data_IF_492310540664
#
_entry.id   IF_492310540664
#
_cell.length_a   1.000
_cell.length_b   1.000
_cell.length_c   1.000
_cell.angle_alpha   90.00
_cell.angle_beta   90.00
_cell.angle_gamma   90.00
#
_symmetry.space_group_name_H-M   'P 1'
#
loop_
_entity.id
_entity.type
_entity.pdbx_description
1 polymer ?
#
# COMPACT_ATOMS: atom_id res chain seq x y z
N UNK A 1 -1.39 -9.26 -30.04
CA UNK A 1 -0.72 -9.36 -32.02
C UNK A 1 0.59 -8.35 -31.85
N UNK A 2 1.96 -8.30 -32.52
CA UNK A 2 3.29 -7.57 -32.73
C UNK A 2 3.52 -7.63 -33.92
N UNK A 3 3.32 -6.60 -34.96
CA UNK A 3 3.89 -6.43 -36.27
C UNK A 3 5.14 -4.89 -36.27
N UNK A 4 6.03 -5.13 -36.70
CA UNK A 4 7.53 -4.87 -36.75
C UNK A 4 7.37 -4.64 -38.49
N UNK A 5 7.88 -3.13 -38.75
CA UNK A 5 8.25 -2.75 -40.07
C UNK A 5 9.92 -3.41 -40.21
N UNK A 6 10.05 -4.42 -41.25
CA UNK A 6 11.51 -4.37 -41.77
C UNK A 6 11.88 -3.84 -42.88
N UNK A 7 12.25 -2.31 -43.13
CA UNK A 7 12.46 -1.99 -44.22
C UNK A 7 14.49 -1.92 -44.71
N UNK A 8 13.88 -2.33 -45.53
CA UNK A 8 15.54 -2.67 -46.63
C UNK A 8 15.14 -2.23 -48.11
N UNK A 9 15.56 -0.84 -48.69
CA UNK A 9 15.31 -0.72 -50.07
C UNK A 9 15.27 -1.82 -50.94
N UNK A 10 14.48 -1.69 -51.74
CA UNK A 10 13.18 -0.56 -52.14
C UNK A 10 11.80 -1.07 -51.89
N UNK A 11 12.04 -1.93 -50.46
CA UNK A 11 10.27 -3.10 -50.17
C UNK A 11 10.77 -2.68 -48.65
N UNK A 12 9.74 -2.08 -48.01
CA UNK A 12 9.03 -2.38 -46.69
C UNK A 12 8.01 -3.38 -46.67
N UNK A 13 8.67 -4.97 -46.09
CA UNK A 13 7.41 -5.96 -46.05
C UNK A 13 6.76 -5.73 -44.55
N UNK A 14 5.58 -5.63 -44.20
CA UNK A 14 4.81 -6.16 -43.11
C UNK A 14 4.80 -7.43 -42.72
N UNK A 15 5.41 -8.11 -42.19
CA UNK A 15 5.63 -10.00 -41.48
C UNK A 15 5.21 -9.60 -40.40
N UNK A 16 3.13 -10.20 -40.73
CA UNK A 16 2.40 -10.93 -39.48
C UNK A 16 2.92 -11.74 -39.38
N UNK A 17 4.06 -12.00 -38.10
CA UNK A 17 4.15 -13.21 -37.12
C UNK A 17 2.91 -13.19 -36.14
N UNK A 18 1.97 -14.10 -36.75
CA UNK A 18 1.07 -15.25 -36.11
C UNK A 18 2.14 -15.89 -34.92
N UNK A 19 1.81 -15.51 -34.10
CA UNK A 19 2.34 -16.27 -33.18
C UNK A 19 1.27 -17.58 -33.21
N UNK A 20 1.21 -18.63 -33.53
CA UNK A 20 0.53 -19.61 -33.99
C UNK A 20 0.39 -20.07 -32.06
N UNK A 21 -1.15 -19.97 -31.35
CA UNK A 21 -1.46 -20.35 -30.35
C UNK A 21 -1.03 -21.26 -29.99
N UNK A 22 -0.50 -21.80 -29.39
CA UNK A 22 -0.31 -23.16 -28.68
C UNK A 22 -1.52 -24.29 -28.63
N UNK A 23 -1.85 -24.89 -30.27
CA UNK A 23 -3.37 -25.81 -29.84
C UNK A 23 -3.15 -26.80 -28.27
N UNK A 24 -3.89 -27.19 -28.09
CA UNK A 24 -4.22 -28.07 -26.97
C UNK A 24 -3.30 -28.91 -26.39
N UNK A 25 -2.03 -29.10 -25.49
CA UNK A 25 -1.60 -30.02 -25.29
C UNK A 25 -2.02 -31.45 -24.80
N UNK A 26 -0.70 -32.26 -25.19
CA UNK A 26 -1.47 -33.48 -24.71
C UNK A 26 -2.39 -34.40 -23.58
N UNK A 27 -1.98 -33.56 -22.55
CA UNK A 27 -2.49 -33.81 -21.53
C UNK A 27 -4.22 -33.05 -21.32
N UNK A 28 -4.07 -31.76 -21.83
CA UNK A 28 -5.42 -31.69 -21.94
C UNK A 28 -6.85 -32.10 -22.76
N UNK A 29 -5.54 -32.75 -23.73
CA UNK A 29 -6.64 -33.61 -24.86
C UNK A 29 -7.00 -35.10 -24.94
N UNK A 30 -6.36 -35.75 -24.15
CA UNK A 30 -6.20 -36.70 -23.05
C UNK A 30 -7.46 -36.52 -21.90
N UNK A 31 -7.23 -35.70 -21.01
CA UNK A 31 -8.59 -35.02 -20.40
C UNK A 31 -10.22 -34.46 -21.11
N UNK A 32 -9.82 -33.72 -21.90
CA UNK A 32 -11.22 -33.85 -23.00
C UNK A 32 -11.67 -34.80 -22.97
N UNK A 33 -10.47 -35.97 -23.61
CA UNK A 33 -11.25 -37.48 -24.19
C UNK A 33 -11.89 -38.15 -23.03
N UNK A 34 -11.25 -38.10 -21.75
CA UNK A 34 -11.89 -39.04 -20.98
C UNK A 34 -13.56 -38.50 -20.36
N UNK A 35 -13.88 -37.20 -20.43
CA UNK A 35 -15.00 -36.48 -20.31
C UNK A 35 -15.52 -36.87 -21.07
N UNK A 36 -15.28 -36.16 -22.33
CA UNK A 36 -16.04 -36.50 -23.36
C UNK A 36 -16.69 -37.61 -24.15
N UNK A 37 -16.17 -38.59 -23.57
CA UNK A 37 -16.42 -40.39 -23.65
C UNK A 37 -15.85 -40.32 -24.94
N UNK A 38 -15.15 -40.00 -25.54
CA UNK A 38 -14.21 -40.44 -26.67
C UNK A 38 -15.12 -39.11 -28.18
N UNK A 39 -15.89 -38.65 -27.50
CA UNK A 39 -16.55 -37.59 -28.21
C UNK A 39 -15.71 -36.60 -29.01
N UNK A 40 -16.04 -36.03 -29.81
CA UNK A 40 -15.51 -34.72 -30.39
C UNK A 40 -16.44 -33.21 -29.76
N UNK A 41 -16.75 -33.60 -29.10
CA UNK A 41 -17.43 -32.80 -28.50
C UNK A 41 -18.26 -33.01 -26.72
N UNK A 42 -17.75 -31.91 -25.98
CA UNK A 42 -18.04 -32.25 -24.14
C UNK A 42 -19.34 -31.55 -24.00
N UNK A 43 -20.38 -31.87 -23.79
CA UNK A 43 -21.26 -31.51 -23.25
C UNK A 43 -21.59 -30.93 -21.71
N UNK A 44 -22.55 -29.90 -21.52
CA UNK A 44 -23.02 -28.85 -20.29
C UNK A 44 -22.53 -29.87 -19.13
N UNK A 45 -23.55 -31.32 -18.94
CA UNK A 45 -23.27 -32.39 -18.13
C UNK A 45 -21.85 -32.90 -18.24
N UNK A 46 -21.35 -33.41 -19.33
CA UNK A 46 -19.66 -33.81 -18.65
C UNK A 46 -18.86 -32.66 -18.37
N UNK A 47 -18.81 -31.62 -19.26
CA UNK A 47 -18.25 -30.13 -18.15
C UNK A 47 -18.28 -29.93 -16.50
N UNK A 48 -20.09 -30.45 -16.25
CA UNK A 48 -20.60 -30.14 -14.86
C UNK A 48 -19.48 -31.34 -14.00
N UNK A 49 -19.43 -32.85 -14.78
CA UNK A 49 -18.62 -34.08 -14.04
C UNK A 49 -17.28 -33.70 -13.87
N UNK A 50 -16.83 -33.04 -14.81
CA UNK A 50 -15.29 -32.62 -14.94
C UNK A 50 -15.20 -31.47 -13.53
N UNK A 51 -16.04 -30.39 -13.75
CA UNK A 51 -16.17 -29.57 -12.24
C UNK A 51 -16.12 -30.26 -10.99
N UNK A 52 -16.92 -31.09 -10.93
CA UNK A 52 -17.05 -31.88 -9.79
C UNK A 52 -15.44 -33.04 -9.37
N UNK A 53 -15.31 -33.43 -10.26
CA UNK A 53 -14.64 -34.51 -10.40
C UNK A 53 -13.20 -33.90 -10.19
N UNK A 54 -12.88 -32.60 -10.68
CA UNK A 54 -11.35 -32.59 -10.96
C UNK A 54 -10.85 -31.09 -10.08
N UNK A 55 -11.94 -30.00 -10.20
CA UNK A 55 -11.65 -28.88 -9.86
C UNK A 55 -11.91 -28.65 -8.22
N UNK A 56 -12.86 -29.73 -7.60
CA UNK A 56 -13.03 -29.92 -6.21
C UNK A 56 -14.20 -28.79 -6.15
N UNK A 57 -14.85 -28.58 -7.16
CA UNK A 57 -15.48 -27.57 -7.02
C UNK A 57 -16.66 -28.85 -6.03
N UNK A 58 -17.01 -29.36 -4.82
CA UNK A 58 -17.90 -30.09 -4.67
C UNK A 58 -19.62 -29.27 -4.49
N UNK A 59 -19.70 -27.87 -4.78
CA UNK A 59 -20.90 -26.99 -4.79
C UNK A 59 -21.45 -26.68 -6.13
N UNK A 60 -21.08 -27.07 -7.16
CA UNK A 60 -20.72 -26.35 -8.28
C UNK A 60 -22.34 -26.98 -8.96
N UNK A 61 -23.05 -26.14 -9.53
CA UNK A 61 -24.59 -26.66 -10.09
C UNK A 61 -23.99 -26.96 -11.61
N UNK A 62 -25.18 -27.75 -12.22
CA UNK A 62 -25.55 -27.55 -13.81
C UNK A 62 -25.20 -26.56 -14.54
N UNK A 63 -26.48 -25.15 -13.55
CA UNK A 63 -26.48 -23.94 -14.22
C UNK A 63 -25.21 -23.58 -14.15
N UNK A 64 -23.95 -23.31 -13.20
CA UNK A 64 -23.26 -22.88 -13.56
C UNK A 64 -21.90 -23.32 -14.86
N UNK A 65 -22.22 -25.05 -15.14
CA UNK A 65 -21.66 -25.14 -16.65
C UNK A 65 -22.48 -25.17 -17.28
N UNK A 66 -23.53 -24.77 -17.29
CA UNK A 66 -24.23 -23.90 -18.62
C UNK A 66 -23.78 -22.43 -18.70
N UNK A 67 -23.30 -21.98 -17.63
CA UNK A 67 -23.05 -20.71 -17.85
C UNK A 67 -21.69 -20.61 -18.19
N UNK A 68 -20.72 -21.45 -18.16
CA UNK A 68 -19.72 -21.61 -18.43
C UNK A 68 -19.30 -21.39 -19.90
N UNK A 69 -20.27 -22.74 -20.13
CA UNK A 69 -20.32 -23.08 -21.66
C UNK A 69 -20.77 -21.67 -22.87
N UNK A 70 -21.86 -21.05 -22.16
CA UNK A 70 -22.58 -20.37 -23.06
C UNK A 70 -21.42 -18.78 -22.90
N UNK A 71 -20.68 -18.45 -21.94
CA UNK A 71 -19.13 -17.39 -22.01
C UNK A 71 -18.16 -17.51 -22.82
N UNK A 72 -18.15 -19.09 -22.69
CA UNK A 72 -17.02 -19.21 -23.96
C UNK A 72 -17.41 -19.64 -25.37
N UNK A 73 -18.79 -20.22 -25.73
CA UNK A 73 -19.28 -19.53 -26.82
C UNK A 73 -19.74 -18.38 -27.43
N UNK A 74 -19.79 -17.38 -26.26
CA UNK A 74 -20.37 -16.11 -26.54
C UNK A 74 -18.68 -15.71 -27.03
N UNK A 75 -17.73 -15.76 -26.27
CA UNK A 75 -16.33 -14.80 -26.54
C UNK A 75 -15.92 -15.27 -27.99
N UNK A 76 -15.94 -16.52 -28.28
CA UNK A 76 -14.67 -17.34 -29.55
C UNK A 76 -15.96 -17.66 -30.52
N UNK A 77 -17.13 -17.91 -30.56
CA UNK A 77 -17.94 -18.20 -31.63
C UNK A 77 -19.16 -17.53 -31.86
N UNK A 78 -19.31 -16.27 -32.73
CA UNK A 78 -20.55 -15.30 -32.66
C UNK A 78 -21.64 -15.75 -33.51
N UNK A 79 -21.46 -17.02 -34.35
CA UNK A 79 -22.76 -17.57 -34.99
C UNK A 79 -23.02 -19.26 -34.26
N UNK A 80 -22.22 -19.91 -33.68
CA UNK A 80 -22.24 -21.13 -33.16
C UNK A 80 -22.97 -21.36 -31.61
N UNK A 81 -23.00 -19.98 -31.25
CA UNK A 81 -23.61 -19.98 -30.06
C UNK A 81 -25.21 -20.28 -29.82
N UNK A 82 -26.10 -19.72 -30.81
CA UNK A 82 -27.26 -20.15 -31.55
C UNK A 82 -27.85 -21.76 -31.54
N UNK A 83 -26.52 -22.41 -31.92
CA UNK A 83 -27.06 -23.47 -32.12
C UNK A 83 -25.89 -25.08 -31.73
N UNK A 84 -25.62 -24.79 -30.70
CA UNK A 84 -24.59 -25.71 -29.77
C UNK A 84 -24.45 -25.20 -28.46
N UNK A 85 -24.40 -25.93 -27.84
CA UNK A 85 -24.48 -26.43 -25.70
C UNK A 85 -23.39 -26.74 -26.10
N UNK A 86 -22.11 -27.19 -26.32
CA UNK A 86 -21.28 -28.29 -26.29
C UNK A 86 -19.60 -27.25 -26.09
N UNK A 87 -18.77 -27.86 -25.84
CA UNK A 87 -17.47 -27.56 -26.00
C UNK A 87 -16.45 -28.30 -26.47
N UNK A 88 -15.47 -27.32 -27.76
CA UNK A 88 -14.35 -28.24 -28.31
C UNK A 88 -13.18 -28.31 -27.69
N UNK A 89 -12.03 -29.23 -28.03
CA UNK A 89 -11.35 -29.49 -27.08
C UNK A 89 -10.06 -27.98 -26.95
N UNK A 90 -10.51 -27.50 -28.14
CA UNK A 90 -9.61 -26.24 -28.23
C UNK A 90 -10.84 -25.19 -27.66
N UNK A 91 -12.43 -24.76 -27.37
CA UNK A 91 -13.14 -24.25 -26.30
C UNK A 91 -12.52 -24.39 -24.94
N UNK A 92 -12.35 -25.74 -24.88
CA UNK A 92 -12.07 -26.47 -23.40
C UNK A 92 -11.10 -25.85 -22.89
N UNK A 93 -9.86 -25.78 -23.65
CA UNK A 93 -8.33 -25.74 -23.76
C UNK A 93 -8.76 -23.64 -23.37
N UNK A 94 -9.36 -22.92 -23.99
CA UNK A 94 -9.21 -21.61 -23.82
C UNK A 94 -10.24 -21.67 -22.23
N UNK A 95 -11.27 -22.78 -21.92
CA UNK A 95 -11.48 -22.34 -20.10
C UNK A 95 -10.87 -22.97 -19.48
N UNK A 96 -9.72 -23.61 -19.73
CA UNK A 96 -8.90 -23.65 -18.64
C UNK A 96 -7.82 -22.35 -17.98
N UNK A 97 -7.70 -21.82 -19.37
CA UNK A 97 -6.36 -20.56 -18.43
C UNK A 97 -7.45 -19.21 -19.14
N UNK A 98 -8.92 -19.61 -19.07
CA UNK A 98 -9.13 -18.17 -18.95
C UNK A 98 -8.95 -18.03 -17.25
N UNK A 99 -8.70 -16.77 -16.70
CA UNK A 99 -8.81 -15.89 -15.70
C UNK A 99 -10.27 -15.55 -15.31
N UNK A 100 -11.33 -15.26 -16.19
CA UNK A 100 -12.41 -14.66 -15.76
C UNK A 100 -13.37 -16.26 -15.50
N UNK A 101 -12.99 -16.94 -16.34
CA UNK A 101 -14.07 -18.38 -15.73
C UNK A 101 -13.73 -19.54 -15.32
N UNK A 102 -12.24 -19.93 -14.63
CA UNK A 102 -11.15 -20.56 -14.22
C UNK A 102 -10.46 -19.61 -13.61
N UNK A 103 -10.53 -18.79 -12.56
CA UNK A 103 -9.66 -18.06 -12.16
C UNK A 103 -9.31 -19.14 -10.60
N UNK A 104 -7.54 -18.92 -10.37
CA UNK A 104 -7.08 -20.22 -9.71
C UNK A 104 -7.33 -20.12 -8.38
N UNK A 105 -8.49 -18.65 -7.33
CA UNK A 105 -9.00 -18.45 -6.50
C UNK A 105 -10.65 -18.14 -6.98
N UNK A 106 -11.44 -18.12 -6.61
CA UNK A 106 -12.75 -17.61 -6.53
C UNK A 106 -12.50 -15.98 -6.26
N UNK A 107 -13.21 -15.46 -7.27
CA UNK A 107 -13.74 -13.76 -6.43
C UNK A 107 -14.79 -13.38 -5.47
N UNK A 108 -14.90 -14.36 -4.35
CA UNK A 108 -15.46 -14.04 -3.39
C UNK A 108 -14.76 -14.08 -1.93
N UNK A 109 -15.00 -13.37 -0.80
CA UNK A 109 -14.76 -12.95 0.07
C UNK A 109 -15.07 -14.53 1.04
N UNK A 110 -14.20 -15.30 1.22
CA UNK A 110 -14.39 -16.58 2.63
C UNK A 110 -13.86 -16.35 3.36
N UNK A 111 -13.15 -15.44 4.07
CA UNK A 111 -12.64 -15.42 5.38
C UNK A 111 -13.64 -14.69 6.13
N UNK A 112 -13.48 -14.65 7.16
CA UNK A 112 -14.12 -14.24 8.38
C UNK A 112 -13.41 -12.87 8.41
N UNK A 113 -14.57 -11.93 8.13
CA UNK A 113 -13.99 -10.52 7.93
C UNK A 113 -14.45 -9.52 9.40
N UNK A 114 -14.97 -10.03 10.16
CA UNK A 114 -15.31 -9.36 11.57
C UNK A 114 -14.46 -9.49 12.37
N UNK A 115 -13.05 -9.56 12.57
CA UNK A 115 -11.90 -9.99 13.01
C UNK A 115 -11.43 -8.33 13.18
N UNK A 116 -10.60 -8.67 14.36
CA UNK A 116 -10.34 -6.54 14.21
C UNK A 116 -8.73 -6.76 12.84
N UNK A 117 -9.12 -5.28 12.56
CA UNK A 117 -8.36 -4.89 11.11
C UNK A 117 -6.81 -5.21 11.22
N UNK A 118 -6.27 -5.58 12.75
CA UNK A 118 -5.04 -6.14 12.88
C UNK A 118 -4.63 -7.38 12.66
N UNK A 119 -5.82 -7.89 12.05
CA UNK A 119 -5.78 -9.76 11.90
C UNK A 119 -5.54 -9.61 10.52
N UNK A 120 -5.76 -8.54 9.67
CA UNK A 120 -5.72 -8.89 8.22
C UNK A 120 -4.43 -8.27 7.84
N UNK A 121 -3.65 -8.99 6.66
CA UNK A 121 -3.12 -8.62 5.73
C UNK A 121 -3.83 -7.26 5.10
N UNK A 122 -2.85 -6.12 4.53
CA UNK A 122 -3.46 -4.98 3.99
C UNK A 122 -2.39 -4.66 2.84
N UNK A 123 -3.71 -4.60 1.51
CA UNK A 123 -2.80 -4.28 0.23
C UNK A 123 -2.07 -2.73 0.21
N UNK A 124 -0.86 -2.85 0.64
CA UNK A 124 -0.27 -1.28 0.61
C UNK A 124 0.56 -0.84 -0.20
N UNK A 125 -0.04 0.36 -0.56
CA UNK A 125 1.04 0.86 -1.58
C UNK A 125 1.80 2.18 -1.22
N UNK A 126 3.41 2.46 -1.53
CA UNK A 126 4.15 3.53 -0.95
C UNK A 126 4.59 4.30 -2.08
N UNK A 127 4.15 5.52 -1.50
CA UNK A 127 4.35 6.61 -2.46
C UNK A 127 3.63 6.60 -3.57
N UNK A 128 2.45 6.73 -3.53
CA UNK A 128 0.99 6.28 -4.36
C UNK A 128 0.94 6.82 -5.19
N UNK A 129 2.12 8.30 -5.49
CA UNK A 129 1.59 9.77 -6.04
C UNK A 129 2.42 9.90 -7.41
N UNK A 130 3.61 8.70 -7.01
CA UNK A 130 4.81 8.58 -8.18
C UNK A 130 4.07 7.72 -9.42
N UNK A 131 4.85 8.40 -10.56
CA UNK A 131 4.39 7.70 -11.96
C UNK A 131 6.12 6.91 -11.95
N UNK A 132 6.83 7.47 -11.40
CA UNK A 132 8.17 6.28 -11.59
C UNK A 132 9.03 6.72 -10.39
N UNK A 133 10.33 6.65 -10.70
CA UNK A 133 11.39 6.81 -9.81
C UNK A 133 11.27 7.87 -8.49
N UNK A 134 11.89 7.52 -7.73
CA UNK A 134 12.20 8.01 -6.53
C UNK A 134 12.38 9.63 -6.64
N UNK A 135 13.33 10.23 -7.66
CA UNK A 135 13.68 11.77 -7.26
C UNK A 135 13.46 12.25 -8.41
N UNK A 136 12.72 12.08 -9.63
CA UNK A 136 12.81 12.94 -10.62
C UNK A 136 11.73 12.84 -11.53
N UNK A 137 10.95 11.66 -11.08
CA UNK A 137 9.35 11.49 -12.01
C UNK A 137 8.27 12.57 -11.28
N UNK A 138 6.88 12.58 -12.07
CA UNK A 138 5.90 13.50 -12.10
C UNK A 138 4.88 12.44 -10.84
N UNK A 139 4.71 13.45 -9.84
CA UNK A 139 3.42 12.95 -9.60
C UNK A 139 2.19 13.35 -10.16
N UNK A 140 0.76 12.17 -9.91
CA UNK A 140 -0.40 12.36 -10.48
C UNK A 140 -1.23 11.66 -9.75
N UNK A 141 -2.27 11.94 -9.62
CA UNK A 141 -3.49 10.74 -9.22
C UNK A 141 -4.03 9.57 -9.58
N UNK A 142 -3.82 9.40 -11.33
CA UNK A 142 -3.77 8.40 -11.83
C UNK A 142 -2.97 7.01 -11.22
N UNK A 143 -1.65 7.44 -10.74
CA UNK A 143 -1.29 5.66 -10.22
C UNK A 143 -1.97 5.49 -8.96
N UNK A 144 -2.92 6.19 -8.34
CA UNK A 144 -3.51 6.16 -7.03
C UNK A 144 -5.02 5.29 -7.51
N UNK A 145 -5.73 5.86 -8.72
CA UNK A 145 -6.42 5.24 -9.56
C UNK A 145 -6.32 4.12 -10.01
N UNK A 146 -5.12 3.53 -10.43
CA UNK A 146 -4.43 2.30 -10.37
C UNK A 146 -4.17 1.45 -9.48
N UNK A 147 -3.85 1.69 -8.93
CA UNK A 147 -3.57 1.40 -7.07
C UNK A 147 -5.15 0.58 -6.88
N UNK A 148 -5.74 1.81 -6.23
CA UNK A 148 -7.55 1.10 -6.20
C UNK A 148 -8.23 0.22 -6.81
N UNK A 149 -8.16 0.38 -7.91
CA UNK A 149 -8.70 -0.49 -8.88
C UNK A 149 -7.88 -1.70 -9.03
N UNK A 150 -7.14 -2.11 -9.04
CA UNK A 150 -5.87 -3.30 -8.40
C UNK A 150 -6.20 -3.97 -6.96
N UNK A 151 -6.80 -3.23 -6.34
CA UNK A 151 -7.45 -3.40 -5.18
C UNK A 151 -7.05 -3.07 -3.81
N UNK A 152 -5.46 -2.35 -4.34
CA UNK A 152 -5.11 -1.48 -3.15
C UNK A 152 -5.75 -1.07 -2.33
N UNK A 153 -5.91 -1.13 -0.89
CA UNK A 153 -6.72 -1.09 0.73
C UNK A 153 -5.59 0.16 1.26
N UNK A 154 -4.58 0.54 1.37
CA UNK A 154 -3.91 1.87 1.86
C UNK A 154 -3.00 2.53 0.96
N UNK A 155 -3.34 3.85 0.83
CA UNK A 155 -2.66 5.01 -0.28
C UNK A 155 -1.92 6.04 0.62
N UNK A 156 -0.84 5.86 0.17
CA UNK A 156 0.36 6.84 0.63
C UNK A 156 -0.03 8.46 0.23
N UNK A 157 0.28 9.31 1.06
CA UNK A 157 0.13 10.87 0.36
C UNK A 157 1.23 11.77 1.21
N UNK A 158 2.60 12.06 0.72
CA UNK A 158 3.01 13.36 1.59
C UNK A 158 2.87 14.59 1.02
N UNK A 159 2.07 14.97 1.93
CA UNK A 159 1.67 16.41 2.00
C UNK A 159 2.75 17.69 2.30
N UNK A 160 2.82 18.49 1.36
CA UNK A 160 3.66 19.91 1.39
C UNK A 160 2.96 21.01 1.28
N UNK A 161 3.42 22.22 2.04
CA UNK A 161 2.44 23.28 1.63
C UNK A 161 3.58 23.81 0.17
N UNK A 162 2.57 24.28 -0.79
CA UNK A 162 2.99 25.38 -1.75
C UNK A 162 3.66 26.40 -1.47
N UNK A 163 4.41 26.85 -3.08
CA UNK A 163 5.24 28.00 -2.67
C UNK A 163 4.70 29.49 -1.87
N UNK A 164 3.60 29.59 -2.34
CA UNK A 164 2.89 30.66 -1.46
C UNK A 164 2.60 30.55 0.00
N UNK A 165 2.53 28.57 0.39
CA UNK A 165 2.39 28.61 1.90
C UNK A 165 0.65 28.91 2.29
N UNK A 166 -0.24 28.90 1.13
CA UNK A 166 -1.80 28.79 1.27
C UNK A 166 -2.54 27.90 0.85
N UNK A 167 -1.83 26.41 0.39
CA UNK A 167 -2.53 25.56 -0.47
C UNK A 167 -1.57 24.26 -0.10
N UNK A 168 -1.83 22.99 -0.46
CA UNK A 168 -1.18 21.51 -0.05
C UNK A 168 -1.17 20.68 -1.82
N UNK A 169 0.33 21.03 -2.01
CA UNK A 169 0.77 19.74 -2.73
C UNK A 169 1.11 18.56 -1.93
N UNK A 170 1.11 17.69 -2.89
CA UNK A 170 1.75 16.18 -2.94
C UNK A 170 3.10 15.59 -3.60
N UNK A 171 3.66 15.47 -3.51
CA UNK A 171 5.33 15.19 -4.02
C UNK A 171 6.46 14.84 -2.79
N UNK A 172 6.81 13.63 -3.52
CA UNK A 172 8.21 13.53 -2.45
C UNK A 172 9.71 14.59 -2.22
N UNK A 173 9.28 15.05 -0.71
CA UNK A 173 10.15 15.95 -0.14
C UNK A 173 11.92 16.08 -0.55
N UNK A 174 12.35 17.33 -0.96
CA UNK A 174 13.58 17.54 -1.27
C UNK A 174 13.98 16.27 -2.59
N UNK A 175 13.17 16.32 -3.33
CA UNK A 175 13.53 15.67 -4.67
C UNK A 175 12.70 16.86 -6.07
N UNK A 176 13.58 16.40 -7.17
CA UNK A 176 12.89 17.09 -8.19
C UNK A 176 11.81 16.33 -8.75
N UNK A 177 10.52 16.13 -8.13
CA UNK A 177 9.21 15.02 -8.95
C UNK A 177 8.50 16.34 -8.76
N UNK A 178 7.63 16.34 -10.18
CA UNK A 178 6.69 17.45 -9.96
C UNK A 178 5.36 17.14 -8.79
N UNK A 179 5.20 18.25 -8.72
CA UNK A 179 3.67 18.05 -7.66
C UNK A 179 2.55 17.80 -8.20
N UNK A 180 1.46 17.45 -7.28
CA UNK A 180 0.06 17.57 -7.87
C UNK A 180 -0.84 17.72 -6.91
N UNK A 181 -1.58 18.32 -6.83
CA UNK A 181 -2.59 19.23 -5.96
C UNK A 181 -3.42 18.44 -5.22
N UNK A 182 -3.60 18.12 -3.97
CA UNK A 182 -3.76 17.61 -3.05
C UNK A 182 -5.58 17.34 -3.19
N UNK A 183 -5.97 17.98 -3.67
CA UNK A 183 -7.78 17.78 -4.14
C UNK A 183 -7.78 17.06 -5.03
N UNK A 184 -6.59 17.01 -6.27
CA UNK A 184 -6.88 15.86 -6.80
C UNK A 184 -6.55 14.53 -6.97
N UNK A 185 -5.87 14.04 -5.82
CA UNK A 185 -5.57 12.60 -5.42
C UNK A 185 -6.76 12.64 -4.50
N UNK A 186 -7.42 13.66 -3.53
CA UNK A 186 -8.69 13.18 -2.71
C UNK A 186 -9.73 12.69 -3.72
N UNK A 187 -9.99 13.31 -4.65
CA UNK A 187 -11.16 13.09 -5.79
C UNK A 187 -10.83 11.98 -6.46
N UNK A 188 -9.38 11.68 -7.09
CA UNK A 188 -9.62 10.15 -7.33
C UNK A 188 -9.69 8.94 -6.61
N UNK A 189 -8.88 9.65 -5.37
CA UNK A 189 -9.50 8.20 -4.18
C UNK A 189 -11.30 8.03 -3.86
N UNK A 190 -11.95 9.54 -3.78
CA UNK A 190 -13.30 8.96 -3.48
C UNK A 190 -13.67 8.55 -4.74
N UNK A 191 -13.59 8.37 -6.26
CA UNK A 191 -13.92 7.90 -7.37
C UNK A 191 -13.41 6.63 -7.14
N UNK A 192 -12.49 5.91 -6.86
CA UNK A 192 -12.16 4.55 -7.22
C UNK A 192 -12.16 3.87 -5.81
N UNK A 193 -12.19 4.34 -4.37
CA UNK A 193 -11.73 3.78 -3.30
C UNK A 193 -12.55 2.76 -3.33
N UNK A 194 -13.55 1.87 -3.47
CA UNK A 194 -14.45 0.69 -3.23
C UNK A 194 -14.70 -0.16 -4.82
N UNK A 195 -14.06 0.14 -6.17
CA UNK A 195 -14.41 -0.07 -7.12
C UNK A 195 -13.50 -1.60 -7.28
N UNK A 196 -12.85 -2.23 -6.56
CA UNK A 196 -12.48 -3.27 -6.41
C UNK A 196 -12.61 -4.18 -4.99
N UNK A 197 -13.24 -3.21 -4.26
CA UNK A 197 -13.13 -3.93 -3.17
C UNK A 197 -14.33 -3.04 -2.18
N UNK A 198 -15.32 -3.71 -1.09
CA UNK A 198 -16.67 -3.27 -0.56
C UNK A 198 -15.40 -2.77 0.61
N UNK A 199 -14.62 -3.36 1.00
CA UNK A 199 -13.85 -3.04 2.27
C UNK A 199 -12.98 -1.67 2.40
N UNK A 200 -12.34 -1.31 3.79
CA UNK A 200 -11.93 0.28 4.13
C UNK A 200 -11.09 0.64 3.36
N UNK A 201 -10.38 1.81 2.77
CA UNK A 201 -9.39 2.35 2.18
C UNK A 201 -8.54 3.79 3.27
N UNK A 202 -7.54 3.41 3.74
CA UNK A 202 -6.67 3.64 4.82
C UNK A 202 -5.81 4.31 3.83
N UNK A 203 -6.12 6.19 4.28
CA UNK A 203 -5.33 7.49 3.92
C UNK A 203 -3.97 7.45 4.77
N UNK A 204 -2.21 7.53 4.41
CA UNK A 204 -1.69 7.49 5.19
C UNK A 204 -0.76 8.28 4.72
N UNK A 205 -0.72 9.96 5.88
CA UNK A 205 0.00 11.38 5.45
C UNK A 205 0.94 10.82 5.79
N UNK A 206 2.52 11.33 5.07
CA UNK A 206 3.82 12.26 5.92
C UNK A 206 3.25 13.50 5.45
N UNK A 207 2.95 14.31 6.70
CA UNK A 207 2.35 15.22 7.32
C UNK A 207 3.69 16.60 7.32
N UNK A 208 3.98 17.22 6.38
CA UNK A 208 4.97 18.17 6.71
C UNK A 208 4.21 19.82 6.63
N UNK A 209 3.06 19.75 7.53
CA UNK A 209 2.13 20.93 7.10
C UNK A 209 1.97 21.77 8.47
N UNK A 210 1.90 22.97 8.48
CA UNK A 210 1.53 24.26 9.53
C UNK A 210 0.21 23.60 10.16
N UNK A 211 -0.09 23.90 11.26
CA UNK A 211 -1.51 24.06 11.60
C UNK A 211 -2.38 24.96 10.75
N UNK A 212 -2.41 25.46 10.23
CA UNK A 212 -3.32 26.56 9.40
C UNK A 212 -3.43 25.43 8.15
N UNK A 213 -2.21 24.93 7.53
CA UNK A 213 -2.31 23.79 6.30
C UNK A 213 -3.08 22.53 6.98
N UNK A 214 -3.13 22.03 7.67
CA UNK A 214 -3.70 21.07 8.53
C UNK A 214 -5.06 21.22 8.62
N UNK A 215 -5.73 22.41 8.87
CA UNK A 215 -6.89 23.16 9.13
C UNK A 215 -7.61 22.70 7.90
N UNK A 216 -6.76 23.06 6.96
CA UNK A 216 -7.46 23.01 5.47
C UNK A 216 -7.55 21.83 4.94
N UNK A 217 -6.48 20.92 5.10
CA UNK A 217 -6.74 19.31 4.64
C UNK A 217 -7.69 18.85 5.56
N UNK A 218 -8.28 19.23 6.83
CA UNK A 218 -9.29 18.54 7.52
C UNK A 218 -10.95 18.90 6.78
N UNK A 219 -11.00 20.41 6.28
CA UNK A 219 -11.45 20.62 5.74
C UNK A 219 -12.07 20.01 4.33
N UNK A 220 -10.73 19.73 3.56
CA UNK A 220 -10.89 19.33 2.29
C UNK A 220 -11.04 18.33 2.41
N UNK A 221 -10.96 17.15 3.12
CA UNK A 221 -11.22 15.67 3.50
C UNK A 221 -12.74 15.78 3.69
N UNK A 222 -12.76 16.03 4.83
CA UNK A 222 -14.44 15.94 4.92
C UNK A 222 -15.45 16.94 4.19
N UNK A 223 -15.35 17.54 3.05
CA UNK A 223 -15.92 18.17 2.41
C UNK A 223 -15.89 17.25 0.98
N UNK A 224 -14.54 16.22 0.90
CA UNK A 224 -14.17 15.74 -0.26
C UNK A 224 -15.46 13.90 0.02
N UNK A 225 -15.12 13.18 1.10
CA UNK A 225 -15.23 11.93 1.79
C UNK A 225 -16.77 12.43 2.39
N UNK A 226 -17.04 13.22 3.11
CA UNK A 226 -18.50 13.14 3.25
C UNK A 226 -19.06 11.95 4.71
N UNK A 227 -19.92 11.57 4.13
CA UNK A 227 -20.05 10.17 4.78
C UNK A 227 -19.20 9.11 4.76
N UNK A 228 -18.30 8.93 4.16
CA UNK A 228 -17.45 8.04 3.17
C UNK A 228 -16.22 8.07 4.62
N UNK A 229 -16.20 9.24 5.47
CA UNK A 229 -14.76 9.39 6.28
C UNK A 229 -15.42 8.59 7.59
N UNK A 230 -14.62 7.77 8.13
CA UNK A 230 -14.36 7.19 9.75
C UNK A 230 -14.02 7.82 10.22
N UNK A 231 -14.36 8.54 11.40
CA UNK A 231 -13.84 9.21 12.29
C UNK A 231 -14.50 8.77 13.98
N UNK A 232 -13.75 7.76 14.84
CA UNK A 232 -13.63 7.18 15.89
C UNK A 232 -14.29 8.42 16.83
N UNK A 233 -15.57 7.77 17.59
CA UNK A 233 -16.09 8.82 18.37
C UNK A 233 -15.46 8.48 19.72
N UNK A 234 -14.47 8.41 20.18
CA UNK A 234 -13.68 8.37 21.03
C UNK A 234 -12.28 8.83 20.57
N UNK A 235 -11.39 9.10 20.99
CA UNK A 235 -9.70 9.54 21.05
C UNK A 235 -8.83 8.65 21.35
N UNK A 236 -9.59 7.57 21.92
CA UNK A 236 -9.25 5.98 22.39
C UNK A 236 -9.63 5.21 21.88
N UNK A 237 -8.96 4.19 20.59
CA UNK A 237 -9.50 2.83 20.43
C UNK A 237 -8.72 2.19 21.48
N UNK A 238 -9.28 0.82 22.04
CA UNK A 238 -8.78 0.37 22.84
C UNK A 238 -8.68 -1.31 21.68
N UNK A 239 -8.87 -1.53 20.56
CA UNK A 239 -9.20 -1.99 19.71
C UNK A 239 -9.53 -1.68 18.04
N UNK A 240 -8.90 -2.53 16.99
CA UNK A 240 -9.37 -2.02 15.69
C UNK A 240 -10.57 -2.43 15.20
N UNK A 241 -11.49 -1.58 14.74
CA UNK A 241 -12.80 -1.72 13.93
C UNK A 241 -12.17 -2.96 13.30
N UNK A 242 -13.59 -4.22 12.34
CA UNK A 242 -13.36 -5.04 12.35
C UNK A 242 -13.43 -4.67 10.47
N UNK A 243 -12.74 -4.88 9.22
CA UNK A 243 -13.16 -4.80 7.98
C UNK A 243 -14.42 -4.72 7.60
N UNK A 244 -15.55 -5.87 8.43
CA UNK A 244 -17.07 -5.45 8.19
C UNK A 244 -17.62 -4.31 8.65
N UNK A 245 -17.45 -4.01 9.88
CA UNK A 245 -17.41 -2.54 10.15
C UNK A 245 -17.40 -1.30 9.48
N UNK A 246 -15.91 -1.54 9.38
CA UNK A 246 -15.58 -0.48 8.10
C UNK A 246 -16.12 -0.33 6.37
N UNK A 247 -16.50 -1.24 5.85
CA UNK A 247 -17.26 -1.02 4.87
C UNK A 247 -17.23 -0.33 4.15
N UNK A 248 -17.09 0.25 3.10
CA UNK A 248 -17.14 2.15 2.42
C UNK A 248 -16.60 3.42 3.24
N UNK A 249 -15.61 2.82 3.96
CA UNK A 249 -15.17 3.92 4.46
C UNK A 249 -13.87 4.12 4.34
N UNK A 250 -13.87 5.80 4.19
CA UNK A 250 -12.09 6.30 4.39
C UNK A 250 -11.32 5.95 5.75
N UNK A 251 -10.14 5.86 6.05
CA UNK A 251 -9.73 5.94 7.29
C UNK A 251 -8.40 6.86 7.22
N UNK A 252 -8.69 8.04 8.12
CA UNK A 252 -6.76 8.81 8.09
C UNK A 252 -6.45 8.21 9.31
N UNK A 253 -4.96 7.99 8.70
CA UNK A 253 -3.50 7.56 9.04
C UNK A 253 -2.55 8.35 9.33
N UNK A 254 -2.27 9.15 10.07
CA UNK A 254 -1.14 9.66 10.69
C UNK A 254 -0.65 9.82 11.83
N UNK A 255 0.58 11.11 12.10
CA UNK A 255 0.68 11.51 13.28
C UNK A 255 0.01 12.23 14.21
N UNK A 256 -0.04 12.73 15.04
CA UNK A 256 -0.96 13.33 15.69
C UNK A 256 -0.36 14.59 15.73
N UNK A 257 -1.10 15.95 15.88
CA UNK A 257 -0.31 17.03 15.69
C UNK A 257 0.40 17.11 17.39
N UNK A 258 1.22 18.22 17.41
CA UNK A 258 2.36 18.50 18.35
C UNK A 258 1.33 19.48 19.40
N UNK A 259 0.93 19.13 20.51
CA UNK A 259 0.25 19.97 21.04
C UNK A 259 1.21 20.97 22.19
N UNK A 260 1.05 22.06 21.81
CA UNK A 260 2.27 23.08 22.37
C UNK A 260 1.51 23.60 23.63
N UNK A 261 1.84 22.60 24.75
CA UNK A 261 1.58 22.70 26.45
C UNK A 261 2.07 24.01 26.35
N UNK A 262 1.26 25.40 26.71
CA UNK A 262 1.22 26.31 27.28
C UNK A 262 2.17 26.25 28.64
N UNK A 263 3.62 26.75 28.35
CA UNK A 263 4.40 27.39 29.75
C UNK A 263 3.73 28.09 30.17
N UNK A 264 2.87 27.89 31.27
CA UNK A 264 2.04 28.85 32.27
C UNK A 264 3.21 29.67 32.88
N UNK A 265 3.96 30.87 32.41
CA UNK A 265 4.98 31.50 33.34
C UNK A 265 4.66 31.39 34.56
N UNK A 266 5.88 30.94 35.46
CA UNK A 266 6.07 31.62 37.03
C UNK A 266 7.14 31.86 36.78
N UNK A 267 7.56 33.40 36.21
CA UNK A 267 8.72 33.95 36.61
C UNK A 267 8.96 34.02 37.65
N UNK A 268 10.05 33.30 38.12
CA UNK A 268 11.38 33.90 39.74
C UNK A 268 12.20 32.63 40.40
N UNK A 269 12.85 32.81 39.98
CA UNK A 269 14.56 33.39 40.57
C UNK A 269 15.63 33.34 40.10
N UNK A 270 16.61 34.42 40.05
CA UNK A 270 17.54 34.08 39.45
C UNK A 270 18.63 33.43 40.78
N UNK A 271 19.61 32.74 40.38
CA UNK A 271 20.96 32.82 40.92
C UNK A 271 22.08 32.10 40.44
N UNK A 272 23.30 32.59 40.68
CA UNK A 272 24.51 33.09 39.72
C UNK A 272 25.05 32.04 40.10
N UNK A 273 25.88 31.65 39.05
CA UNK A 273 27.83 31.08 38.77
C UNK A 273 28.03 29.82 39.38
N UNK A 274 28.96 29.15 39.28
CA UNK A 274 30.24 28.95 39.10
C UNK A 274 30.48 28.04 37.91
N UNK A 275 31.57 28.55 37.55
CA UNK A 275 32.49 27.91 36.80
C UNK A 275 33.38 26.92 37.56
N UNK A 276 33.68 25.77 37.03
CA UNK A 276 34.78 24.66 37.57
C UNK A 276 35.67 24.21 35.91
N UNK A 277 36.73 25.04 35.66
CA UNK A 277 37.88 24.79 34.73
C UNK A 277 38.66 23.64 35.79
N UNK A 278 39.20 22.42 35.08
CA UNK A 278 40.69 21.88 35.22
C UNK A 278 40.89 21.41 33.78
N UNK A 279 42.37 21.90 33.69
CA UNK A 279 43.24 21.53 32.33
C UNK A 279 43.42 20.25 32.55
N UNK A 280 44.32 19.65 31.11
CA UNK A 280 45.53 19.36 30.49
C UNK A 280 45.68 19.30 29.46
N UNK A 281 46.99 20.12 28.99
CA UNK A 281 47.44 20.08 27.52
C UNK A 281 47.68 18.63 27.33
N UNK A 282 48.31 18.08 26.13
CA UNK A 282 49.38 18.38 25.29
C UNK A 282 49.35 18.02 24.09
N UNK A 283 49.98 18.24 23.15
CA UNK A 283 51.13 17.81 21.67
C UNK A 283 50.23 16.98 20.27
N UNK A 284 50.75 17.44 19.59
CA UNK A 284 49.90 17.17 17.89
C UNK A 284 51.41 16.22 17.23
N UNK A 285 51.00 15.53 16.25
CA UNK A 285 51.59 15.19 15.20
C UNK A 285 52.38 13.48 14.93
N UNK A 286 51.96 13.13 13.77
CA UNK A 286 52.36 12.41 11.99
C UNK A 286 51.92 11.36 12.10
N UNK A 287 51.34 11.18 10.71
CA UNK A 287 51.42 9.55 10.09
C UNK A 287 52.22 8.82 9.60
N UNK A 288 52.34 8.04 8.65
CA UNK A 288 51.43 6.96 8.78
C UNK A 288 52.81 5.27 8.66
N UNK A 289 52.64 3.97 8.87
CA UNK A 289 52.27 3.19 7.76
C UNK A 289 51.35 2.08 7.68
N UNK A 290 50.77 1.58 6.90
CA UNK A 290 50.41 -0.07 6.39
C UNK A 290 49.53 -0.48 6.81
N UNK A 291 48.48 -1.17 6.55
CA UNK A 291 48.04 -2.79 6.12
C UNK A 291 47.53 -3.83 7.64
N UNK A 292 46.29 -3.89 8.07
CA UNK A 292 45.87 -5.39 7.57
C UNK A 292 44.43 -5.55 8.71
N UNK A 293 43.32 -5.84 8.01
CA UNK A 293 42.06 -6.66 8.99
C UNK A 293 41.38 -5.89 9.66
N UNK A 294 39.76 -6.23 9.26
CA UNK A 294 38.59 -6.66 10.14
C UNK A 294 38.24 -6.13 11.43
N UNK A 295 37.17 -5.87 11.27
CA UNK A 295 35.87 -5.90 12.77
C UNK A 295 35.94 -4.70 13.66
N UNK A 296 35.33 -3.68 13.46
CA UNK A 296 34.35 -3.38 14.33
C UNK A 296 33.49 -2.09 13.82
N UNK A 297 32.09 -2.14 14.48
CA UNK A 297 31.72 -0.74 14.89
C UNK A 297 31.28 0.39 13.41
N UNK A 298 30.17 0.30 13.31
CA UNK A 298 29.48 1.74 12.40
C UNK A 298 27.89 1.70 13.37
N UNK A 299 27.94 1.67 14.63
CA UNK A 299 27.11 2.59 14.98
C UNK A 299 27.00 4.19 14.86
N UNK A 300 26.63 4.20 13.26
CA UNK A 300 26.10 5.45 13.39
C UNK A 300 24.31 5.61 13.32
N UNK A 301 24.19 6.33 14.43
CA UNK A 301 22.76 7.17 14.92
C UNK A 301 22.11 7.94 13.72
N UNK A 302 21.53 7.03 12.66
CA UNK A 302 20.80 8.04 11.80
C UNK A 302 19.33 8.73 12.71
N UNK A 303 19.97 9.73 13.58
CA UNK A 303 18.98 10.86 13.94
C UNK A 303 18.89 11.70 12.79
N UNK A 304 17.66 11.48 11.93
CA UNK A 304 17.27 12.57 11.17
C UNK A 304 17.06 14.10 11.70
N UNK A 305 17.61 14.93 11.99
CA UNK A 305 17.80 16.05 12.84
C UNK A 305 17.82 17.44 11.54
N UNK A 306 16.41 17.58 10.93
CA UNK A 306 16.39 18.71 10.25
C UNK A 306 15.49 19.78 10.63
N UNK A 307 16.05 20.25 12.11
CA UNK A 307 14.57 21.70 12.47
C UNK A 307 15.93 22.84 12.57
N UNK A 308 16.07 23.49 11.23
CA UNK A 308 15.64 24.82 11.29
C UNK A 308 14.90 25.68 10.46
N UNK A 309 13.88 25.97 10.93
CA UNK A 309 13.01 27.28 10.14
C UNK A 309 12.88 28.26 11.12
N UNK A 310 13.97 29.56 11.53
CA UNK A 310 13.42 30.12 11.53
C UNK A 310 12.31 31.09 10.58
N UNK A 311 11.20 31.56 10.52
CA UNK A 311 10.90 32.38 10.24
C UNK A 311 9.61 33.67 10.71
N UNK A 312 10.32 34.93 10.69
CA UNK A 312 10.31 35.99 11.55
C UNK A 312 8.34 36.29 11.30
N UNK A 313 7.55 36.74 12.65
CA UNK A 313 6.73 36.75 13.06
C UNK A 313 6.17 37.93 13.12
N UNK A 314 5.36 38.44 11.66
CA UNK A 314 4.93 40.31 12.05
C UNK A 314 3.27 40.03 12.92
N UNK A 315 3.08 40.88 13.46
CA UNK A 315 2.15 40.92 14.76
C UNK A 315 0.41 41.05 13.62
N UNK A 316 -0.63 40.05 14.38
CA UNK A 316 -1.78 39.97 14.37
C UNK A 316 -2.33 39.21 15.37
N UNK A 317 -2.62 39.61 16.48
CA UNK A 317 -2.26 38.61 17.84
C UNK A 317 -3.90 38.20 18.47
N UNK A 318 -4.50 37.79 17.89
CA UNK A 318 -5.66 37.08 19.08
C UNK A 318 -6.52 36.15 18.10
N UNK A 319 -7.46 36.63 17.33
CA UNK A 319 -8.25 36.33 16.44
C UNK A 319 -7.95 34.74 15.71
N UNK A 320 -7.02 34.82 15.04
CA UNK A 320 -5.76 33.91 14.32
C UNK A 320 -5.51 32.64 15.16
N UNK A 321 -5.46 32.90 16.50
CA UNK A 321 -4.98 32.14 17.58
C UNK A 321 -6.25 30.65 17.87
N UNK A 322 -7.46 31.47 18.08
CA UNK A 322 -8.39 30.43 18.41
C UNK A 322 -9.04 29.69 17.17
N UNK A 323 -8.88 30.15 15.72
CA UNK A 323 -9.19 29.51 14.53
C UNK A 323 -7.62 28.26 14.31
N UNK A 324 -6.73 28.70 14.48
CA UNK A 324 -5.54 28.00 14.51
C UNK A 324 -5.59 26.78 15.58
N UNK A 325 -6.10 26.76 16.20
CA UNK A 325 -6.26 25.64 17.95
C UNK A 325 -7.69 25.12 17.50
N UNK A 326 -8.62 25.41 16.94
CA UNK A 326 -9.81 24.92 16.34
C UNK A 326 -9.09 24.21 14.95
N UNK A 327 -8.73 24.75 14.18
CA UNK A 327 -8.20 23.74 13.30
C UNK A 327 -7.50 22.51 13.24
N UNK A 328 -6.40 22.54 14.16
CA UNK A 328 -5.33 21.87 14.23
C UNK A 328 -6.30 20.24 15.28
N UNK A 329 -7.24 20.79 16.14
CA UNK A 329 -8.49 19.94 16.77
C UNK A 329 -9.29 19.09 15.79
N UNK A 330 -9.30 19.70 15.00
CA UNK A 330 -10.59 18.95 13.93
C UNK A 330 -9.93 18.18 12.86
N UNK A 331 -8.32 18.38 12.49
CA UNK A 331 -7.73 17.41 11.87
C UNK A 331 -7.66 16.60 12.93
N UNK A 332 -6.54 16.96 14.00
CA UNK A 332 -6.71 15.61 14.81
C UNK A 332 -7.68 14.63 14.84
N UNK A 333 -8.96 15.21 15.03
CA UNK A 333 -10.19 14.56 15.49
C UNK A 333 -10.49 13.30 14.39
N UNK A 334 -9.92 13.52 12.96
CA UNK A 334 -10.35 12.62 11.49
C UNK A 334 -9.07 11.80 12.14
N UNK A 335 -7.94 11.51 12.73
CA UNK A 335 -7.15 10.68 12.65
C UNK A 335 -7.69 9.64 13.42
N UNK A 336 -8.16 8.48 12.73
CA UNK A 336 -8.67 7.75 13.58
C UNK A 336 -7.40 6.26 13.78
N UNK A 337 -6.03 6.10 12.91
CA UNK A 337 -5.31 5.59 13.17
C UNK A 337 -4.26 6.24 13.45
N UNK A 338 -3.43 6.18 14.49
CA UNK A 338 -2.29 6.91 15.61
C UNK A 338 -1.08 6.45 14.83
N UNK A 339 -0.05 7.26 14.00
CA UNK A 339 1.15 6.39 13.72
C UNK A 339 2.01 7.08 15.00
N UNK A 340 2.64 5.88 15.82
CA UNK A 340 3.45 5.64 17.07
C UNK A 340 4.53 7.05 16.76
N UNK A 341 5.42 7.73 17.32
CA UNK A 341 6.79 8.06 17.63
C UNK A 341 7.63 6.85 18.08
N UNK A 342 8.23 6.49 17.20
CA UNK A 342 9.37 5.54 18.31
C UNK A 342 10.62 6.40 18.87
N UNK A 343 10.61 6.50 20.02
CA UNK A 343 10.90 7.66 21.27
C UNK A 343 12.11 6.77 21.70
N UNK A 344 12.17 5.59 22.11
CA UNK A 344 13.50 4.63 22.72
C UNK A 344 14.15 3.54 21.74
N UNK A 345 14.45 2.77 22.67
CA UNK A 345 14.78 1.32 21.54
C UNK A 345 13.45 0.77 21.14
N UNK A 346 13.81 0.56 19.67
CA UNK A 346 12.45 -0.70 19.10
C UNK A 346 12.20 -1.87 19.90
N UNK A 347 12.95 -2.44 20.75
CA UNK A 347 12.26 -3.34 21.80
C UNK A 347 11.24 -2.99 22.88
N UNK A 348 11.72 -1.76 22.93
CA UNK A 348 10.83 -1.18 24.31
C UNK A 348 9.59 -0.47 23.35
N UNK A 349 9.63 0.43 22.12
CA UNK A 349 8.37 0.12 21.47
C UNK A 349 7.58 -0.90 21.44
N UNK A 350 7.98 -2.05 21.16
CA UNK A 350 7.51 -3.61 20.72
C UNK A 350 6.52 -4.21 21.99
N UNK A 351 7.26 -3.61 23.01
CA UNK A 351 7.15 -3.93 24.04
C UNK A 351 6.10 -2.97 24.70
N UNK A 352 5.76 -1.91 24.87
CA UNK A 352 5.09 -0.64 25.03
C UNK A 352 3.68 -1.28 25.06
N UNK A 353 3.08 -1.91 26.20
CA UNK A 353 1.49 -2.30 26.48
C UNK A 353 1.01 -0.82 26.63
N UNK A 354 0.44 -0.01 25.83
CA UNK A 354 -0.83 0.86 25.21
C UNK A 354 -1.62 0.30 25.65
N UNK A 355 -2.69 1.29 26.22
CA UNK A 355 -4.49 0.50 26.47
C UNK A 355 -5.01 0.90 24.64
N UNK A 356 -4.24 1.93 24.24
CA UNK A 356 -4.73 2.18 22.98
C UNK A 356 -3.78 1.71 21.66
N UNK A 357 -4.87 0.90 20.94
CA UNK A 357 -3.96 0.56 19.64
C UNK A 357 -3.29 1.86 18.72
N UNK A 358 -2.25 1.38 17.81
CA UNK A 358 -1.32 2.45 17.05
C UNK A 358 -0.99 1.43 15.93
N UNK A 359 -0.20 2.54 14.86
CA UNK A 359 0.42 1.96 14.20
C UNK A 359 2.11 2.63 14.35
N UNK A 360 3.01 1.46 13.91
CA UNK A 360 4.28 1.62 13.67
C UNK A 360 4.62 1.63 12.46
N UNK A 361 5.91 2.61 11.79
CA UNK A 361 6.29 2.42 10.20
C UNK A 361 7.79 1.39 10.33
N UNK A 362 7.83 0.93 9.86
CA UNK A 362 9.95 0.89 9.46
C UNK A 362 10.39 0.57 8.05
N UNK A 363 11.58 0.92 8.02
CA UNK A 363 12.22 0.75 6.61
C UNK A 363 12.36 -0.90 6.58
N UNK A 364 12.60 -1.03 5.63
CA UNK A 364 12.59 -2.72 5.18
C UNK A 364 13.82 -3.13 6.05
N UNK A 365 14.91 -2.31 6.22
CA UNK A 365 16.15 -2.96 6.66
C UNK A 365 16.19 -2.80 8.57
N UNK A 366 15.50 -1.81 8.77
CA UNK A 366 15.05 -1.20 10.26
C UNK A 366 14.22 -2.93 10.61
N UNK A 367 13.18 -3.07 9.71
CA UNK A 367 12.53 -4.46 10.04
C UNK A 367 13.30 -6.08 10.00
N UNK A 368 13.95 -5.84 9.00
CA UNK A 368 14.75 -6.79 9.26
C UNK A 368 15.59 -7.50 9.83
N UNK A 369 16.60 -6.25 10.86
CA UNK A 369 17.12 -6.42 11.28
C UNK A 369 16.22 -6.68 13.06
N UNK A 370 15.18 -5.97 12.66
CA UNK A 370 14.02 -6.39 14.17
C UNK A 370 12.94 -7.80 13.86
N UNK A 371 13.32 -8.42 13.08
CA UNK A 371 12.74 -9.69 12.54
C UNK A 371 13.73 -10.77 13.33
N UNK A 372 14.97 -10.67 13.16
CA UNK A 372 15.85 -11.44 13.24
C UNK A 372 16.06 -11.60 14.63
N UNK A 373 16.13 -10.03 15.72
CA UNK A 373 16.78 -9.61 16.99
C UNK A 373 15.59 -10.03 18.04
N UNK A 374 14.28 -9.43 17.19
CA UNK A 374 13.09 -9.32 17.81
C UNK A 374 11.85 -10.09 17.41
N UNK A 375 12.11 -11.15 16.93
CA UNK A 375 10.58 -12.10 15.99
C UNK A 375 9.47 -11.96 16.85
N UNK A 376 9.84 -12.83 18.48
CA UNK A 376 8.88 -12.77 19.04
C UNK A 376 8.06 -11.41 19.52
N UNK A 377 8.77 -10.58 19.68
CA UNK A 377 8.36 -9.04 19.92
C UNK A 377 7.70 -8.64 19.14
N UNK A 378 7.56 -8.39 17.89
CA UNK A 378 7.14 -8.46 16.75
C UNK A 378 5.80 -9.20 16.58
N UNK A 379 5.81 -10.06 16.40
CA UNK A 379 4.76 -11.23 16.65
C UNK A 379 3.64 -10.69 17.62
N UNK A 380 3.82 -10.33 18.79
CA UNK A 380 3.48 -10.22 20.17
C UNK A 380 2.55 -8.14 19.52
N UNK A 381 3.19 -7.70 19.09
CA UNK A 381 3.30 -6.26 18.93
C UNK A 381 1.73 -6.26 17.67
N UNK A 382 2.36 -7.25 16.83
CA UNK A 382 0.91 -7.04 15.31
C UNK A 382 -0.11 -7.91 15.94
N UNK A 383 -0.43 -8.71 17.10
CA UNK A 383 -1.65 -9.27 17.40
C UNK A 383 -2.55 -8.18 17.29
N UNK A 384 -2.20 -7.13 18.02
CA UNK A 384 -2.65 -5.98 18.29
C UNK A 384 -2.82 -4.33 17.78
N UNK A 385 -1.40 -4.40 17.39
CA UNK A 385 -1.42 -3.37 16.76
C UNK A 385 -0.95 -3.20 15.13
N UNK A 386 -1.04 -2.22 14.44
CA UNK A 386 -0.66 -2.60 12.88
C UNK A 386 1.17 -2.14 12.90
N UNK A 387 1.70 -2.83 12.34
CA UNK A 387 3.41 -2.80 11.61
C UNK A 387 3.11 -2.57 10.09
N UNK A 388 3.79 -1.19 9.86
CA UNK A 388 4.29 -1.03 8.49
C UNK A 388 5.28 -1.05 7.97
N UNK A 389 5.57 -1.44 6.97
CA UNK A 389 7.29 -1.70 6.23
C UNK A 389 6.90 -1.44 5.52
N UNK A 390 7.71 -0.15 5.15
CA UNK A 390 8.47 0.44 3.65
C UNK A 390 9.88 0.19 2.91
N UNK A 391 9.68 0.66 1.43
CA UNK A 391 10.92 0.62 1.06
C UNK A 391 12.29 1.57 1.65
N UNK A 392 13.66 1.06 1.29
CA UNK A 392 14.36 1.92 1.85
C UNK A 392 14.98 2.97 0.90
N UNK A 393 15.32 3.87 1.20
CA UNK A 393 15.29 5.22 0.15
C UNK A 393 16.58 5.22 -0.60
N UNK A 394 17.53 4.21 -0.17
CA UNK A 394 18.37 3.95 -1.51
C UNK A 394 17.66 3.20 -2.75
N UNK A 395 16.20 2.64 -2.73
CA UNK A 395 15.55 2.03 -3.76
C UNK A 395 14.96 3.62 -4.75
N UNK A 396 16.40 4.01 -5.30
CA UNK A 396 15.85 5.49 -5.86
C UNK A 396 14.80 5.10 -7.20
N UNK A 397 15.32 3.68 -8.07
CA UNK A 397 14.30 3.42 -8.84
C UNK A 397 13.40 2.55 -8.65
N UNK A 398 12.54 2.96 -7.67
CA UNK A 398 11.39 2.47 -6.79
C UNK A 398 11.08 0.78 -6.81
N UNK A 399 12.07 0.22 -7.09
CA UNK A 399 12.16 -1.37 -7.31
C UNK A 399 11.77 -1.50 -5.48
N UNK A 400 10.95 -2.89 -5.47
CA UNK A 400 10.40 -3.35 -4.21
C UNK A 400 11.14 -4.27 -3.55
N UNK A 401 11.11 -4.74 -2.28
CA UNK A 401 11.65 -5.89 -1.54
C UNK A 401 10.73 -6.45 -0.96
N UNK A 402 11.27 -8.22 -1.11
CA UNK A 402 10.64 -9.49 -0.57
C UNK A 402 9.83 -9.27 0.36
N UNK A 403 8.39 -9.78 0.39
CA UNK A 403 7.31 -9.17 1.23
C UNK A 403 7.47 -9.99 2.34
N UNK A 404 7.55 -11.35 1.80
CA UNK A 404 7.47 -12.55 3.10
C UNK A 404 7.94 -12.62 4.34
N UNK A 405 9.16 -11.89 4.30
CA UNK A 405 9.58 -10.99 6.08
C UNK A 405 8.84 -10.09 6.61
N UNK A 406 8.03 -9.62 6.11
CA UNK A 406 7.03 -8.88 6.81
C UNK A 406 5.98 -10.12 6.76
N UNK A 407 5.31 -10.41 6.81
CA UNK A 407 4.23 -11.37 6.92
C UNK A 407 4.57 -12.10 7.59
N UNK A 408 5.34 -13.08 7.57
CA UNK A 408 5.63 -14.25 8.29
C UNK A 408 5.66 -13.56 10.23
N UNK A 409 5.96 -12.61 9.90
CA UNK A 409 6.36 -12.04 11.33
C UNK A 409 4.96 -10.88 11.48
N UNK A 410 4.24 -11.53 10.55
CA UNK A 410 2.68 -10.54 10.84
C UNK A 410 2.60 -8.94 10.71
N UNK A 411 3.12 -8.80 9.82
CA UNK A 411 3.17 -7.18 9.54
C UNK A 411 2.06 -7.08 8.66
N UNK A 412 0.89 -6.51 9.07
CA UNK A 412 -0.22 -5.77 8.12
C UNK A 412 0.02 -5.54 6.62
N UNK A 413 0.82 -4.10 7.11
CA UNK A 413 0.85 -2.80 5.85
C UNK A 413 2.41 -3.54 5.38
N UNK A 414 2.44 -4.21 4.70
CA UNK A 414 3.75 -4.22 3.89
C UNK A 414 3.35 -3.40 2.31
N UNK A 415 4.62 -2.38 2.35
CA UNK A 415 4.11 -1.43 1.59
C UNK A 415 5.18 -1.33 -0.26
N UNK A 416 4.24 -1.37 -1.04
CA UNK A 416 5.48 -1.32 -2.43
C UNK A 416 5.16 -0.26 -2.94
N UNK A 417 6.15 0.20 -4.10
CA UNK A 417 5.86 0.89 -5.02
C UNK A 417 5.03 0.27 -6.61
N UNK A 418 3.67 0.61 -6.54
CA UNK A 418 2.85 0.18 -7.41
C UNK A 418 2.76 0.38 -8.87
N UNK A 419 3.89 1.78 -9.23
CA UNK A 419 4.73 2.10 -10.49
C UNK A 419 5.65 1.03 -10.91
N UNK A 420 6.13 0.40 -10.18
CA UNK A 420 6.97 -0.33 -11.19
C UNK A 420 6.55 -2.01 -11.12
N UNK A 421 6.11 -2.28 -12.22
CA UNK A 421 6.03 -3.43 -12.53
C UNK A 421 7.22 -4.97 -12.19
N UNK A 422 7.31 -5.54 -11.36
CA UNK A 422 8.36 -6.83 -10.72
C UNK A 422 7.79 -8.11 -10.70
N UNK A 423 9.07 -8.71 -10.71
CA UNK A 423 8.34 -10.50 -10.26
C UNK A 423 7.60 -10.36 -9.20
N UNK A 424 8.49 -9.37 -8.10
CA UNK A 424 8.16 -9.49 -6.72
C UNK A 424 6.40 -9.44 -6.92
N UNK A 425 6.00 -8.21 -7.78
CA UNK A 425 4.41 -7.89 -7.69
C UNK A 425 4.03 -9.16 -8.21
N UNK A 426 4.59 -9.80 -8.98
CA UNK A 426 3.65 -11.55 -9.62
C UNK A 426 3.71 -12.45 -8.17
N UNK A 427 3.96 -12.81 -7.26
CA UNK A 427 4.22 -13.49 -6.01
C UNK A 427 2.92 -13.05 -5.43
N UNK A 428 2.37 -11.65 -5.05
CA UNK A 428 1.57 -10.84 -4.41
C UNK A 428 0.21 -11.47 -5.32
N UNK A 429 0.15 -11.57 -6.24
CA UNK A 429 -1.36 -11.97 -6.76
C UNK A 429 -1.41 -13.13 -6.54
N UNK A 430 -0.68 -14.14 -5.68
CA UNK A 430 -0.38 -15.30 -5.27
C UNK A 430 -0.58 -15.62 -3.81
N UNK A 431 -0.61 -14.82 -3.12
CA UNK A 431 -0.39 -14.61 -1.55
C UNK A 431 -1.64 -13.39 -1.09
N UNK A 432 -2.42 -14.50 -0.93
CA UNK A 432 -4.03 -14.18 -0.09
C UNK A 432 -4.31 -12.63 0.34
N UNK A 433 -4.77 -11.94 -0.76
CA UNK A 433 -5.01 -10.95 -0.23
C UNK A 433 -6.24 -10.42 0.69
N UNK A 434 -6.23 -10.52 2.19
CA UNK A 434 -7.26 -10.73 3.58
C UNK A 434 -8.34 -9.38 2.96
N UNK A 435 -7.70 -7.89 2.37
CA UNK A 435 -9.02 -7.22 2.58
C UNK A 435 -9.54 -6.74 0.78
N UNK A 436 -8.46 -7.42 0.14
CA UNK A 436 -8.55 -6.45 -1.60
C UNK A 436 -9.77 -7.11 -2.92
N UNK A 437 -10.39 -8.59 -1.78
CA UNK A 437 -11.55 -8.95 -2.73
C UNK A 437 -13.22 -8.64 -2.34
#
# INVERSE_FOLDING_TARGET
MGSYLLCGLPACFTRKHKVAEAGPPADVKEMFKKYAEGGTHMTVEQLWQFLAEVQGHGGVSIEDAEQIVDQVLQRWHHIARFTRRSLTVEDFHHYLFSTDLNPPLGNQVYQDMTAPLSHYFIYTGHNSYLIGNQFSSDCSDVPITKALTRGVRVIELDLWPNSAKDDVLVLHGRTLTTPVELIKCLRAIKENAFSASPYPVILTFEDHLNPHLQAKVAQMITQTFGAMLYSPESECLKEFPSPEELKYRIIISTKPPKERREKKGINNRKDISVKGKISTEDVLGKEPPDLTANQADDERSDYDTSEHNQCDEDNTEACDRATRASGALAYKRLIAIHNGKLKGCLKEELNLQLEKVRRISLSEQKFEKAAVSYGTDVVRFTQKNILRIYPKQTRVNSSNYKPMIGWINGAQMVAFNMQVFQYSLLQYYFVLLLVSF
#
